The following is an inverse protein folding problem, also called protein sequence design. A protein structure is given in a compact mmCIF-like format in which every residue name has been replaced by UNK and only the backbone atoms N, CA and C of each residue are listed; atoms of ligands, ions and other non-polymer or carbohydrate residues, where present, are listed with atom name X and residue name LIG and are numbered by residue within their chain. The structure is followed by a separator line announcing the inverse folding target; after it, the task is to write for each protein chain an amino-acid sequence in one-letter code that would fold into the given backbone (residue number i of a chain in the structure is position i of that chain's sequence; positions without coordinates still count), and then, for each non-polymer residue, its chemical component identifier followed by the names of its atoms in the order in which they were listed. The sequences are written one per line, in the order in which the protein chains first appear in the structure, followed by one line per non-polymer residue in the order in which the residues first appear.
data_IF_778671056394
#
_entry.id   IF_778671056394
#
_cell.length_a   1.000
_cell.length_b   1.000
_cell.length_c   1.000
_cell.angle_alpha   90.00
_cell.angle_beta   90.00
_cell.angle_gamma   90.00
#
_symmetry.space_group_name_H-M   'P 1'
#
loop_
_entity.id
_entity.type
_entity.pdbx_description
1 polymer ?
#
# COMPACT_ATOMS: atom_id res chain seq x y z
N UNK A 1 9.66 -25.45 -15.11
CA UNK A 1 10.23 -23.96 -15.17
C UNK A 1 9.30 -23.34 -13.61
N UNK A 2 9.71 -22.83 -12.73
CA UNK A 2 8.58 -22.31 -11.45
C UNK A 2 8.63 -21.10 -12.09
N UNK A 3 7.17 -20.86 -11.92
CA UNK A 3 6.29 -19.46 -12.08
C UNK A 3 6.53 -19.14 -10.62
N UNK A 4 7.36 -17.67 -11.29
CA UNK A 4 7.81 -17.07 -10.00
C UNK A 4 6.95 -16.09 -10.02
N UNK A 5 5.34 -15.90 -10.22
CA UNK A 5 5.10 -15.14 -9.72
C UNK A 5 5.03 -14.35 -8.07
N UNK A 6 5.80 -13.42 -8.35
CA UNK A 6 6.30 -12.66 -6.98
C UNK A 6 4.58 -12.75 -6.23
N UNK A 7 4.92 -13.49 -5.07
CA UNK A 7 3.57 -13.69 -4.21
C UNK A 7 3.93 -12.37 -3.37
N UNK A 8 3.04 -11.06 -3.81
CA UNK A 8 2.57 -10.03 -3.47
C UNK A 8 2.03 -10.39 -1.86
N UNK A 9 3.93 -9.63 -1.30
CA UNK A 9 3.94 -9.90 0.11
C UNK A 9 3.26 -9.15 1.05
N UNK A 10 2.39 -8.99 1.19
CA UNK A 10 1.31 -8.16 2.05
C UNK A 10 2.17 -7.52 3.79
N UNK A 11 2.82 -6.38 3.46
CA UNK A 11 3.47 -6.01 4.58
C UNK A 11 2.32 -5.59 5.72
N UNK A 12 2.65 -5.68 6.88
CA UNK A 12 1.28 -5.62 7.70
C UNK A 12 1.78 -3.81 7.89
N UNK A 13 0.59 -3.13 7.81
CA UNK A 13 0.73 -1.28 8.14
C UNK A 13 1.42 -0.76 8.99
N UNK A 14 2.30 -0.04 8.94
CA UNK A 14 2.85 0.67 10.42
C UNK A 14 1.82 0.86 11.50
N UNK A 15 0.78 1.68 11.24
CA UNK A 15 -0.47 2.40 12.09
C UNK A 15 -0.86 0.92 12.75
N UNK A 16 -1.15 -0.08 12.43
CA UNK A 16 -1.38 -1.53 13.03
C UNK A 16 -0.28 -1.81 13.97
N UNK A 17 0.95 -2.20 14.24
CA UNK A 17 2.09 -2.14 14.91
C UNK A 17 2.22 -1.20 15.73
N UNK A 18 1.93 0.20 15.30
CA UNK A 18 1.50 1.50 16.80
C UNK A 18 0.82 0.82 17.48
N UNK A 19 -0.59 0.35 17.11
CA UNK A 19 -1.61 0.53 17.97
C UNK A 19 -1.10 -0.86 19.10
N UNK A 20 -1.12 -2.08 18.33
CA UNK A 20 -0.35 -3.18 18.99
C UNK A 20 0.89 -2.57 20.04
N UNK A 21 1.87 -2.23 19.48
CA UNK A 21 2.69 -1.28 20.80
C UNK A 21 2.13 -0.71 22.09
N UNK A 22 1.20 0.07 22.09
CA UNK A 22 0.33 0.72 23.00
C UNK A 22 -0.91 -0.28 24.10
N UNK A 23 -1.09 -1.50 23.41
CA UNK A 23 -2.12 -2.30 23.80
C UNK A 23 -1.35 -3.91 24.68
N UNK A 24 0.00 -4.18 23.78
CA UNK A 24 0.51 -5.28 24.64
C UNK A 24 1.35 -5.20 25.51
N UNK A 25 1.89 -6.17 26.61
CA UNK A 25 2.95 -6.36 27.70
C UNK A 25 4.27 -5.84 27.21
N UNK A 26 4.54 -5.21 28.24
CA UNK A 26 6.21 -4.81 28.48
C UNK A 26 7.30 -5.86 28.03
N UNK A 27 7.01 -7.18 27.60
CA UNK A 27 7.72 -8.09 27.45
C UNK A 27 7.75 -7.72 25.61
N UNK A 28 6.90 -8.19 25.02
CA UNK A 28 6.05 -8.06 23.75
C UNK A 28 6.35 -6.99 22.53
N UNK A 29 6.58 -5.64 23.49
CA UNK A 29 6.49 -4.00 23.49
C UNK A 29 8.05 -4.12 22.84
N UNK A 30 9.06 -4.97 22.67
CA UNK A 30 10.23 -4.68 21.98
C UNK A 30 10.24 -5.19 21.01
N UNK A 31 10.06 -6.51 20.94
CA UNK A 31 9.31 -7.15 19.52
C UNK A 31 8.59 -6.04 18.54
N UNK A 32 7.77 -5.75 18.83
CA UNK A 32 6.73 -4.53 18.11
C UNK A 32 7.31 -4.03 17.61
N UNK A 33 8.29 -3.03 18.79
CA UNK A 33 8.74 -1.51 18.14
C UNK A 33 9.30 -1.92 16.95
N UNK A 34 10.51 -3.03 17.28
CA UNK A 34 11.52 -4.03 16.19
C UNK A 34 11.10 -4.23 14.83
N UNK A 35 9.84 -4.44 15.05
CA UNK A 35 9.01 -5.13 13.52
C UNK A 35 8.45 -3.55 13.04
N UNK A 36 8.27 -2.27 14.03
CA UNK A 36 7.65 -1.29 12.98
C UNK A 36 8.43 -0.66 12.84
N UNK A 37 9.87 -0.84 13.38
CA UNK A 37 10.94 0.18 12.56
C UNK A 37 11.45 -0.77 11.19
N UNK A 38 11.64 -2.03 10.94
CA UNK A 38 11.84 -2.76 10.25
C UNK A 38 10.55 -2.59 8.77
N UNK A 39 9.06 -2.46 9.30
CA UNK A 39 8.22 -2.40 8.05
C UNK A 39 8.47 -1.01 7.68
N UNK A 40 9.13 0.14 8.56
CA UNK A 40 9.12 1.29 8.20
C UNK A 40 10.25 1.85 7.31
N UNK A 41 11.59 0.99 7.21
CA UNK A 41 12.68 0.92 6.48
C UNK A 41 12.18 0.49 5.36
N UNK A 42 11.34 -1.08 4.84
CA UNK A 42 10.96 -1.57 4.12
C UNK A 42 9.85 -0.45 3.16
N UNK A 43 8.95 0.21 3.56
CA UNK A 43 7.91 0.86 2.97
C UNK A 43 9.13 2.50 2.13
N UNK A 44 10.02 2.80 3.45
CA UNK A 44 10.80 3.85 2.47
C UNK A 44 11.83 3.52 1.32
N UNK A 45 11.98 2.15 1.71
CA UNK A 45 12.99 1.31 0.44
C UNK A 45 12.08 0.74 -0.70
N UNK A 46 10.68 0.70 -0.41
CA UNK A 46 9.52 -0.04 -1.96
C UNK A 46 10.14 1.26 -2.97
N UNK A 47 9.59 2.76 -2.23
CA UNK A 47 9.43 3.68 -2.67
C UNK A 47 10.42 4.04 -3.75
N UNK A 48 12.24 3.62 -2.77
CA UNK A 48 12.89 4.24 -3.66
C UNK A 48 13.09 2.79 -5.16
N UNK A 49 12.99 1.77 -4.58
CA UNK A 49 12.97 0.62 -5.54
C UNK A 49 11.99 1.04 -7.41
N UNK A 50 11.09 1.20 -6.78
CA UNK A 50 9.55 1.43 -7.26
C UNK A 50 10.15 2.97 -8.44
N UNK A 51 10.39 4.13 -8.10
CA UNK A 51 11.30 5.36 -8.32
C UNK A 51 12.38 4.97 -9.64
N UNK A 52 13.14 3.90 -9.27
CA UNK A 52 14.41 3.49 -10.43
C UNK A 52 13.55 2.24 -11.48
N UNK A 53 12.05 1.62 -11.16
CA UNK A 53 11.39 1.02 -12.34
C UNK A 53 10.64 1.69 -13.02
N UNK A 54 10.55 3.41 -12.84
CA UNK A 54 9.43 4.02 -13.50
C UNK A 54 10.16 4.06 -14.51
N UNK A 55 10.83 3.64 -15.40
CA UNK A 55 10.85 4.34 -17.08
C UNK A 55 9.47 3.44 -17.69
N UNK A 56 8.55 3.46 -17.45
CA UNK A 56 7.31 3.45 -18.19
C UNK A 56 6.64 4.85 -18.42
N UNK A 57 6.64 4.58 -19.68
CA UNK A 57 6.09 5.71 -20.56
C UNK A 57 4.82 6.49 -20.08
N UNK A 58 5.58 7.93 -20.55
CA UNK A 58 3.60 8.96 -20.26
C UNK A 58 2.79 8.30 -20.73
N UNK A 59 2.04 7.27 -20.71
CA UNK A 59 0.38 7.01 -21.22
C UNK A 59 -0.42 7.69 -21.02
N UNK A 60 0.00 9.42 -21.69
CA UNK A 60 -1.07 10.50 -21.86
C UNK A 60 -2.54 9.82 -21.91
N UNK A 61 -3.10 10.61 -20.87
CA UNK A 61 -4.16 10.60 -20.43
C UNK A 61 -5.39 11.15 -21.37
N UNK A 62 -5.35 10.08 -23.01
CA UNK A 62 -6.69 11.10 -23.85
C UNK A 62 -7.55 11.15 -22.83
N UNK A 63 -8.26 12.27 -22.75
CA UNK A 63 -9.34 13.09 -22.05
C UNK A 63 -10.19 12.25 -23.31
N UNK A 64 -10.91 11.57 -22.69
CA UNK A 64 -12.64 11.50 -23.91
C UNK A 64 -13.12 12.22 -23.34
N UNK A 65 -14.30 12.91 -24.29
CA UNK A 65 -15.07 13.80 -23.75
C UNK A 65 -16.66 12.75 -23.56
N UNK A 66 -17.72 13.20 -22.84
CA UNK A 66 -18.27 12.19 -22.04
C UNK A 66 -19.39 11.43 -22.87
N UNK A 67 -20.38 10.91 -22.75
CA UNK A 67 -21.60 11.13 -23.16
C UNK A 67 -22.41 11.03 -21.87
N UNK A 68 -23.24 11.74 -21.47
CA UNK A 68 -24.38 12.09 -20.33
C UNK A 68 -25.26 11.02 -20.41
N UNK A 69 -25.31 9.98 -19.34
CA UNK A 69 -26.29 9.11 -19.01
C UNK A 69 -27.38 9.62 -17.49
N UNK A 70 -28.27 10.18 -17.82
CA UNK A 70 -29.34 10.46 -16.70
C UNK A 70 -29.82 9.38 -15.84
N UNK A 71 -29.58 9.69 -14.59
CA UNK A 71 -30.14 9.01 -13.51
C UNK A 71 -31.35 9.71 -12.99
N UNK A 72 -32.27 9.46 -13.33
CA UNK A 72 -33.57 9.94 -12.77
C UNK A 72 -33.86 9.10 -11.42
N UNK A 73 -34.20 9.95 -10.33
CA UNK A 73 -33.88 9.59 -9.13
C UNK A 73 -35.83 9.58 -8.96
N UNK A 74 -36.34 8.34 -8.26
CA UNK A 74 -37.86 8.17 -8.21
C UNK A 74 -38.09 8.83 -6.68
N UNK A 75 -39.10 9.92 -6.94
CA UNK A 75 -39.34 10.47 -5.69
C UNK A 75 -40.73 9.33 -4.90
N UNK A 76 -40.56 8.72 -3.77
CA UNK A 76 -41.34 8.77 -3.08
C UNK A 76 -41.66 9.32 -1.75
#
# INVERSE_FOLDING_TARGET
MSNNEARKQNIIPPYLLEYIAKTCDANDKECVLNTLEHVNKLMKNSINKNALNSQDDPLIYKKKPEPEDSYSLPEK
#
